data_IF_818680750553
#
_entry.id   IF_818680750553
#
_cell.length_a   1.000
_cell.length_b   1.000
_cell.length_c   1.000
_cell.angle_alpha   90.00
_cell.angle_beta   90.00
_cell.angle_gamma   90.00
#
_symmetry.space_group_name_H-M   'P 1'
#
loop_
_entity.id
_entity.type
_entity.pdbx_description
1 polymer ?
#
# COMPACT_ATOMS: atom_id res chain seq x y z
N UNK A 1 -40.35 -22.58 51.36
CA UNK A 1 -38.69 -22.67 50.10
C UNK A 1 -38.53 -21.53 49.37
N UNK A 2 -36.76 -21.27 49.61
CA UNK A 2 -36.32 -20.38 48.94
C UNK A 2 -35.75 -20.47 47.66
N UNK A 3 -36.48 -19.88 46.61
CA UNK A 3 -35.62 -20.80 45.38
C UNK A 3 -34.57 -20.38 45.23
N UNK A 4 -33.61 -20.91 44.93
CA UNK A 4 -32.27 -20.88 45.16
C UNK A 4 -31.70 -19.95 43.69
N UNK A 5 -30.96 -18.77 44.04
CA UNK A 5 -30.44 -17.76 42.90
C UNK A 5 -29.37 -18.45 42.65
N UNK A 6 -29.21 -18.45 41.65
CA UNK A 6 -28.00 -19.10 40.89
C UNK A 6 -27.41 -17.98 40.19
N UNK A 7 -26.23 -18.00 40.35
CA UNK A 7 -24.74 -16.84 40.15
C UNK A 7 -24.96 -16.46 38.52
N UNK A 8 -25.53 -15.04 38.27
CA UNK A 8 -24.68 -14.53 37.04
C UNK A 8 -23.47 -14.24 36.52
N UNK A 9 -22.53 -14.42 37.94
CA UNK A 9 -21.31 -14.07 37.58
C UNK A 9 -20.48 -15.07 37.33
N UNK A 10 -20.75 -16.31 37.29
CA UNK A 10 -19.42 -17.14 36.70
C UNK A 10 -19.67 -17.12 35.00
N UNK A 11 -20.80 -17.18 34.96
CA UNK A 11 -21.16 -17.07 32.96
C UNK A 11 -19.82 -15.55 32.19
N UNK A 12 -19.95 -14.99 33.14
CA UNK A 12 -19.36 -13.76 33.12
C UNK A 12 -17.72 -14.11 32.99
N UNK A 13 -17.48 -14.59 33.83
CA UNK A 13 -16.12 -14.93 34.19
C UNK A 13 -15.56 -15.90 32.82
N UNK A 14 -16.33 -17.18 32.76
CA UNK A 14 -15.76 -17.84 31.78
C UNK A 14 -16.15 -17.49 30.22
N UNK A 15 -17.02 -16.42 29.71
CA UNK A 15 -17.17 -15.62 28.80
C UNK A 15 -15.85 -14.79 28.17
N UNK A 16 -15.27 -14.05 29.45
CA UNK A 16 -14.00 -13.08 29.42
C UNK A 16 -13.01 -14.12 29.17
N UNK A 17 -12.78 -15.10 29.97
CA UNK A 17 -12.02 -15.68 29.10
C UNK A 17 -11.67 -16.85 28.31
N UNK A 18 -13.06 -17.29 27.97
CA UNK A 18 -13.15 -17.35 26.70
C UNK A 18 -12.36 -16.64 25.44
N UNK A 19 -12.99 -15.51 25.57
CA UNK A 19 -12.52 -14.35 24.72
C UNK A 19 -11.13 -13.72 24.97
N UNK A 20 -10.46 -14.19 25.75
CA UNK A 20 -9.25 -13.73 25.94
C UNK A 20 -8.31 -15.28 25.33
N UNK A 21 -8.87 -15.97 25.52
CA UNK A 21 -8.32 -17.13 25.20
C UNK A 21 -8.51 -17.37 23.26
N UNK A 22 -9.50 -16.75 22.43
CA UNK A 22 -9.72 -16.25 21.47
C UNK A 22 -8.94 -15.26 20.71
N UNK A 23 -8.80 -14.21 21.66
CA UNK A 23 -7.77 -13.31 21.18
C UNK A 23 -6.19 -13.45 20.93
N UNK A 24 -5.81 -14.54 22.47
CA UNK A 24 -4.52 -14.80 22.04
C UNK A 24 -3.93 -16.05 21.06
N UNK A 25 -5.25 -16.79 20.22
CA UNK A 25 -5.35 -17.70 19.20
C UNK A 25 -5.31 -16.31 17.84
N UNK A 26 -6.09 -15.96 18.24
CA UNK A 26 -6.17 -14.58 17.05
C UNK A 26 -4.70 -14.26 16.34
N UNK A 27 -4.39 -13.34 17.73
CA UNK A 27 -2.91 -12.34 17.94
C UNK A 27 -1.29 -13.65 17.52
N UNK A 28 -1.79 -14.95 17.51
CA UNK A 28 -0.61 -15.71 17.53
C UNK A 28 -0.97 -16.45 15.72
N UNK A 29 -2.02 -16.71 15.44
CA UNK A 29 -2.04 -17.09 14.31
C UNK A 29 -1.55 -15.85 13.12
N UNK A 30 -2.10 -14.80 13.82
CA UNK A 30 -1.71 -12.97 12.90
C UNK A 30 -0.27 -13.07 12.74
N UNK A 31 0.58 -13.36 14.20
CA UNK A 31 2.01 -13.70 13.89
C UNK A 31 2.67 -14.18 12.91
N UNK A 32 2.17 -16.14 13.20
CA UNK A 32 2.45 -17.11 12.36
C UNK A 32 2.01 -16.67 11.09
N UNK A 33 1.12 -16.18 10.20
CA UNK A 33 1.05 -15.89 8.81
C UNK A 33 1.41 -14.98 8.23
N UNK A 34 2.57 -15.21 6.98
CA UNK A 34 3.16 -14.27 6.49
C UNK A 34 2.16 -13.01 5.81
N UNK A 35 2.24 -11.79 5.91
CA UNK A 35 2.07 -10.76 6.07
C UNK A 35 1.66 -10.35 4.47
N UNK A 36 2.63 -10.99 4.00
CA UNK A 36 2.51 -10.91 2.14
C UNK A 36 1.14 -11.68 1.47
N UNK A 37 0.66 -12.74 2.36
CA UNK A 37 -0.96 -13.13 2.31
C UNK A 37 -1.96 -12.06 2.84
N UNK A 38 -1.79 -10.53 3.33
CA UNK A 38 -2.63 -10.45 3.84
C UNK A 38 -3.14 -8.95 2.87
N UNK A 39 -4.65 -8.49 2.80
CA UNK A 39 -4.88 -7.22 1.72
C UNK A 39 -5.41 -6.46 2.40
N UNK A 40 -5.37 -4.87 1.64
CA UNK A 40 -6.34 -4.25 2.33
C UNK A 40 -7.86 -4.42 1.86
N UNK A 41 -8.55 -4.33 2.08
CA UNK A 41 -9.70 -5.45 1.40
C UNK A 41 -8.85 -5.53 -0.16
N UNK A 42 -8.79 -7.13 0.13
CA UNK A 42 -8.29 -7.76 -1.11
C UNK A 42 -7.69 -7.15 -2.65
N UNK A 43 -7.05 -6.26 -2.79
CA UNK A 43 -6.37 -5.49 -3.36
C UNK A 43 -5.13 -4.99 -2.84
N UNK A 44 -3.93 -5.08 -3.57
CA UNK A 44 -2.89 -4.70 -2.69
C UNK A 44 -3.07 -3.35 -3.36
N UNK A 45 -2.15 -2.40 -2.19
CA UNK A 45 -2.17 -0.86 -1.76
C UNK A 45 -1.41 -0.22 -2.99
N UNK A 46 -2.57 1.09 -3.82
CA UNK A 46 -1.79 1.58 -4.51
C UNK A 46 -2.21 2.97 -4.42
N UNK A 47 -0.98 3.79 -4.39
CA UNK A 47 -1.42 5.32 -4.35
C UNK A 47 -2.27 6.50 -5.27
N UNK A 48 -1.94 5.62 -6.08
CA UNK A 48 -2.85 6.41 -7.68
C UNK A 48 -4.23 6.17 -7.65
N UNK A 49 -4.78 4.79 -7.14
CA UNK A 49 -6.06 4.59 -7.42
C UNK A 49 -6.94 5.50 -6.77
N UNK A 50 -7.21 6.21 -7.93
CA UNK A 50 -9.05 7.02 -7.91
C UNK A 50 -9.74 6.03 -7.99
N UNK A 51 -10.84 5.39 -7.49
CA UNK A 51 -11.86 5.25 -7.50
C UNK A 51 -12.84 6.14 -6.84
N UNK A 52 -13.96 6.66 -7.82
CA UNK A 52 -14.92 7.07 -7.56
C UNK A 52 -15.82 5.99 -6.92
N UNK A 53 -16.48 6.01 -6.15
CA UNK A 53 -17.73 5.57 -5.47
C UNK A 53 -18.46 6.06 -4.79
N UNK A 54 -19.47 6.33 -4.74
CA UNK A 54 -20.79 6.73 -4.27
C UNK A 54 -21.14 6.88 -2.48
N UNK A 55 -19.90 7.22 -1.80
CA UNK A 55 -19.71 6.50 -0.21
C UNK A 55 -19.62 7.54 0.67
N UNK A 56 -20.74 7.53 1.61
CA UNK A 56 -20.40 8.08 2.66
C UNK A 56 -19.57 7.57 4.10
N UNK A 57 -19.43 6.81 3.67
CA UNK A 57 -17.65 6.31 4.61
C UNK A 57 -16.84 5.45 4.10
N UNK A 58 -15.48 6.25 4.73
CA UNK A 58 -14.06 5.09 4.59
C UNK A 58 -13.99 3.71 4.92
N UNK A 59 -13.21 3.04 4.21
CA UNK A 59 -13.66 1.79 5.04
C UNK A 59 -11.81 1.25 4.59
N UNK A 60 -11.75 1.37 5.92
CA UNK A 60 -10.14 -0.01 5.87
C UNK A 60 -10.50 -1.39 6.30
N UNK A 61 -10.39 -2.47 5.27
CA UNK A 61 -10.48 -3.46 5.60
C UNK A 61 -9.05 -4.19 5.44
N UNK A 62 -8.79 -5.04 6.56
CA UNK A 62 -7.39 -6.25 6.51
C UNK A 62 -8.33 -7.58 6.08
N UNK A 63 -7.63 -8.60 5.41
CA UNK A 63 -8.20 -9.90 5.25
C UNK A 63 -7.47 -11.28 5.70
N UNK A 64 -7.76 -11.67 6.13
CA UNK A 64 -6.62 -13.02 6.20
C UNK A 64 -7.83 -14.52 5.86
N UNK A 65 -6.88 -15.15 5.20
CA UNK A 65 -7.66 -16.84 4.62
C UNK A 65 -7.13 -17.59 6.24
N UNK A 66 -8.30 -18.49 6.66
CA UNK A 66 -8.41 -18.74 7.47
C UNK A 66 -8.99 -20.59 7.47
N UNK A 67 -8.75 -21.40 8.15
CA UNK A 67 -9.31 -23.17 7.35
C UNK A 67 -10.70 -22.59 7.57
N UNK A 68 -11.40 -21.94 8.58
CA UNK A 68 -12.89 -21.53 8.71
C UNK A 68 -13.69 -20.36 7.64
N UNK A 69 -13.05 -20.19 6.92
CA UNK A 69 -13.34 -18.88 6.21
C UNK A 69 -12.06 -17.82 5.93
N UNK A 70 -13.20 -16.46 6.07
CA UNK A 70 -11.65 -15.34 5.94
C UNK A 70 -11.95 -14.89 6.69
N UNK A 71 -11.04 -14.21 7.91
CA UNK A 71 -10.98 -13.21 8.83
C UNK A 71 -11.10 -11.53 8.13
N UNK A 72 -12.36 -10.64 8.99
CA UNK A 72 -12.04 -9.68 8.18
C UNK A 72 -11.86 -8.50 9.36
N UNK A 73 -10.91 -7.60 9.65
CA UNK A 73 -10.74 -6.55 10.76
C UNK A 73 -11.03 -5.33 9.89
N UNK A 74 -12.49 -5.08 9.90
CA UNK A 74 -12.94 -3.68 9.42
C UNK A 74 -12.70 -2.16 10.43
N UNK A 75 -12.64 -1.07 9.71
CA UNK A 75 -12.72 -0.22 10.15
C UNK A 75 -13.34 0.80 9.77
N UNK A 76 -14.42 1.09 9.84
CA UNK A 76 -15.20 1.75 8.80
C UNK A 76 -15.69 3.51 9.50
N UNK A 77 -15.38 4.77 8.79
CA UNK A 77 -15.54 6.09 9.28
C UNK A 77 -16.37 6.84 8.13
N UNK A 78 -17.33 6.51 9.05
CA UNK A 78 -18.62 7.83 8.30
C UNK A 78 -18.13 9.36 8.03
N UNK A 79 -18.27 9.83 6.60
CA UNK A 79 -18.00 11.13 6.10
C UNK A 79 -19.08 11.86 4.95
N UNK A 80 -19.12 12.63 5.32
CA UNK A 80 -19.79 13.67 4.06
C UNK A 80 -18.74 14.16 3.25
N UNK A 81 -19.75 14.57 1.76
CA UNK A 81 -18.83 15.58 1.20
C UNK A 81 -19.47 16.71 1.48
N UNK A 82 -18.09 17.94 1.24
CA UNK A 82 -18.98 19.30 0.87
C UNK A 82 -17.73 19.61 -0.23
N UNK A 83 -18.17 20.95 -1.15
CA UNK A 83 -17.64 21.56 -1.82
C UNK A 83 -16.74 22.48 -1.17
N UNK A 84 -15.54 22.57 -1.38
CA UNK A 84 -14.56 23.55 -0.85
C UNK A 84 -13.32 23.90 -2.24
N UNK A 85 -13.39 25.20 -2.01
CA UNK A 85 -11.78 25.88 -3.22
C UNK A 85 -11.89 25.24 -4.22
N UNK A 86 -12.51 24.60 -4.80
CA UNK A 86 -12.94 24.02 -6.52
C UNK A 86 -13.08 22.43 -6.35
N UNK A 87 -13.55 21.51 -5.59
CA UNK A 87 -13.56 20.23 -5.39
C UNK A 87 -14.27 19.71 -4.41
N UNK A 88 -14.79 18.58 -4.55
CA UNK A 88 -15.69 17.53 -3.39
C UNK A 88 -14.44 17.18 -2.44
N UNK A 89 -14.72 17.54 -1.14
CA UNK A 89 -13.75 16.55 -0.06
C UNK A 89 -14.92 15.28 0.45
N UNK A 90 -14.48 14.71 0.77
CA UNK A 90 -15.40 13.83 1.93
C UNK A 90 -14.50 14.26 3.31
N UNK A 91 -15.59 14.72 4.38
CA UNK A 91 -14.90 15.00 5.97
C UNK A 91 -15.35 13.88 6.73
N UNK A 92 -14.77 13.36 7.58
CA UNK A 92 -15.24 12.67 8.71
C UNK A 92 -16.65 12.98 9.50
N UNK A 93 -17.53 12.93 9.70
CA UNK A 93 -18.59 12.71 10.61
C UNK A 93 -18.84 11.99 11.99
N UNK A 94 -17.61 11.00 11.77
CA UNK A 94 -17.79 10.91 13.59
C UNK A 94 -16.21 9.48 13.45
N UNK A 95 -16.11 9.26 14.82
CA UNK A 95 -14.81 7.96 14.95
C UNK A 95 -15.13 6.47 14.11
N UNK A 96 -13.97 6.28 13.60
CA UNK A 96 -14.28 4.93 12.76
C UNK A 96 -15.15 4.04 13.63
N UNK A 97 -15.54 2.57 13.36
CA UNK A 97 -16.00 1.86 14.27
C UNK A 97 -15.23 0.66 13.93
N UNK A 98 -14.97 -0.15 14.60
CA UNK A 98 -14.07 -1.54 14.38
C UNK A 98 -14.96 -2.80 14.51
N UNK A 99 -14.67 -3.66 13.59
CA UNK A 99 -15.56 -4.49 14.01
C UNK A 99 -14.24 -5.85 13.47
N UNK A 100 -14.05 -6.76 14.08
CA UNK A 100 -13.58 -8.54 13.64
C UNK A 100 -15.05 -9.30 13.06
N UNK A 101 -14.53 -9.72 11.82
CA UNK A 101 -15.23 -10.63 11.47
C UNK A 101 -15.31 -11.71 10.46
N UNK A 102 -15.93 -12.65 10.76
CA UNK A 102 -15.64 -13.86 9.82
C UNK A 102 -16.89 -14.64 8.82
N UNK A 103 -15.68 -14.45 7.40
CA UNK A 103 -16.86 -14.05 6.54
C UNK A 103 -16.38 -15.76 5.97
N UNK A 104 -17.26 -16.15 4.97
CA UNK A 104 -17.34 -17.60 4.10
C UNK A 104 -15.91 -17.41 3.46
N UNK A 105 -15.18 -19.03 3.07
CA UNK A 105 -14.30 -19.11 2.21
C UNK A 105 -14.29 -18.64 0.70
N UNK A 106 -13.60 -17.99 0.30
CA UNK A 106 -13.54 -17.39 -0.91
C UNK A 106 -14.34 -16.18 -1.01
N UNK A 107 -14.61 -15.09 0.53
CA UNK A 107 -15.36 -13.75 0.50
C UNK A 107 -13.88 -12.73 0.00
N UNK A 108 -14.72 -11.78 -0.86
CA UNK A 108 -13.69 -10.56 -0.96
C UNK A 108 -14.06 -9.42 -1.18
N UNK A 109 -13.36 -8.65 -0.60
CA UNK A 109 -13.63 -7.16 -0.04
C UNK A 109 -14.63 -6.17 -0.87
N UNK A 110 -14.64 -6.49 -2.20
CA UNK A 110 -15.21 -5.92 -3.43
C UNK A 110 -16.89 -6.37 -2.85
N UNK A 111 -16.90 -7.46 -2.76
CA UNK A 111 -18.38 -7.85 -2.01
C UNK A 111 -18.73 -7.04 -0.52
N UNK A 112 -18.19 -6.07 0.14
CA UNK A 112 -18.56 -5.61 1.14
C UNK A 112 -19.64 -4.39 0.57
N UNK A 113 -20.62 -4.31 1.44
CA UNK A 113 -22.19 -3.63 1.11
C UNK A 113 -21.86 -2.89 2.06
N UNK A 114 -22.69 -1.62 1.56
CA UNK A 114 -22.87 0.29 2.52
C UNK A 114 -23.86 -0.56 3.47
N UNK A 115 -23.32 -0.05 4.93
CA UNK A 115 -24.11 -0.49 6.03
C UNK A 115 -25.56 0.69 6.16
N UNK A 116 -25.59 1.27 4.83
CA UNK A 116 -26.80 3.02 5.28
C UNK A 116 -27.63 2.00 3.94
N UNK A 117 -26.79 1.46 2.55
CA UNK A 117 -27.96 0.55 1.86
C UNK A 117 -28.25 -0.90 2.49
N UNK A 118 -29.37 -0.80 2.53
CA UNK A 118 -30.09 -2.15 2.69
C UNK A 118 -29.73 -3.34 1.41
N UNK A 119 -29.03 -3.82 1.29
CA UNK A 119 -28.46 -4.84 0.62
C UNK A 119 -29.13 -5.79 0.66
N UNK A 120 -29.84 -6.54 -0.26
CA UNK A 120 -30.25 -7.75 -0.14
C UNK A 120 -29.32 -9.23 -0.06
N UNK A 121 -29.39 -9.39 1.24
CA UNK A 121 -28.90 -10.82 1.65
C UNK A 121 -27.04 -11.34 1.24
N UNK A 122 -26.20 -10.98 0.51
CA UNK A 122 -24.71 -10.77 0.73
C UNK A 122 -24.32 -10.40 2.54
N UNK A 123 -24.19 -9.40 2.63
CA UNK A 123 -23.65 -9.03 4.12
C UNK A 123 -23.72 -9.69 5.05
N UNK A 124 -25.31 -10.69 4.88
CA UNK A 124 -25.92 -11.16 6.32
C UNK A 124 -25.23 -12.90 6.39
N UNK A 125 -23.75 -12.72 5.67
CA UNK A 125 -23.38 -14.14 5.80
C UNK A 125 -21.53 -13.59 6.24
N UNK A 126 -22.01 -12.51 7.39
CA UNK A 126 -20.95 -12.64 8.20
C UNK A 126 -21.31 -12.56 9.80
N UNK A 127 -20.15 -13.57 10.05
CA UNK A 127 -20.45 -13.55 12.25
C UNK A 127 -19.47 -12.73 12.86
N UNK A 128 -20.32 -11.17 13.07
CA UNK A 128 -19.31 -10.51 13.65
C UNK A 128 -18.74 -10.85 14.82
N UNK A 129 -17.63 -11.74 15.24
CA UNK A 129 -16.51 -11.99 16.14
C UNK A 129 -16.15 -10.61 17.26
N UNK A 130 -15.76 -9.24 17.25
CA UNK A 130 -15.83 -8.12 18.11
C UNK A 130 -16.16 -7.12 17.34
N UNK A 131 -16.65 -6.32 18.27
CA UNK A 131 -17.05 -4.91 18.26
C UNK A 131 -16.25 -4.01 19.07
N UNK A 132 -16.53 -2.46 18.51
CA UNK A 132 -15.86 -2.26 20.07
C UNK A 132 -14.57 -1.49 20.17
N UNK A 133 -14.25 -1.09 21.63
CA UNK A 133 -12.96 -1.09 21.97
C UNK A 133 -12.16 -2.66 21.76
N UNK A 134 -12.66 -3.72 21.86
CA UNK A 134 -11.71 -4.91 21.88
C UNK A 134 -11.54 -5.18 20.13
N UNK A 135 -12.41 -4.86 19.57
CA UNK A 135 -12.47 -4.56 17.78
C UNK A 135 -11.14 -3.75 17.27
N UNK A 136 -11.18 -2.43 17.88
CA UNK A 136 -9.94 -1.43 17.65
C UNK A 136 -9.29 -1.85 18.02
N UNK A 137 -8.72 -2.33 19.29
CA UNK A 137 -7.61 -3.15 20.01
C UNK A 137 -6.57 -3.83 19.29
N UNK A 138 -7.73 -5.07 18.40
CA UNK A 138 -7.24 -6.19 17.71
C UNK A 138 -6.71 -5.39 16.24
N UNK A 139 -7.65 -4.43 15.64
CA UNK A 139 -7.23 -3.35 14.33
C UNK A 139 -5.87 -3.02 14.57
N UNK A 140 -6.07 -2.39 15.37
CA UNK A 140 -4.54 -1.76 15.56
C UNK A 140 -3.15 -2.56 15.85
N UNK A 141 -3.31 -4.04 16.13
CA UNK A 141 -2.46 -5.19 16.64
C UNK A 141 -1.97 -5.13 14.88
N UNK A 142 -3.18 -5.41 14.34
CA UNK A 142 -2.86 -6.20 13.04
C UNK A 142 -2.18 -4.86 12.05
N UNK A 143 -2.72 -3.73 12.47
CA UNK A 143 -1.87 -2.53 11.54
C UNK A 143 -0.66 -2.22 11.91
N UNK A 144 -0.08 -2.29 13.63
CA UNK A 144 1.34 -2.45 13.84
C UNK A 144 2.22 -3.58 13.52
N UNK A 145 1.66 -4.87 13.38
CA UNK A 145 2.27 -5.70 12.87
C UNK A 145 2.42 -5.39 11.15
N UNK A 146 1.37 -5.24 10.30
CA UNK A 146 1.76 -4.81 8.98
C UNK A 146 2.77 -3.87 8.80
N UNK A 147 2.82 -2.84 9.70
CA UNK A 147 3.12 -1.32 9.45
C UNK A 147 4.89 -1.89 9.92
N UNK A 148 5.20 -3.03 10.57
CA UNK A 148 6.58 -3.32 11.44
C UNK A 148 7.59 -4.50 10.25
N UNK A 149 6.51 -5.31 9.49
CA UNK A 149 7.00 -6.07 8.04
C UNK A 149 6.90 -5.06 6.84
N UNK A 150 6.09 -3.87 6.92
CA UNK A 150 6.54 -2.98 5.56
C UNK A 150 7.80 -2.35 5.32
N UNK A 151 7.69 -1.81 7.11
CA UNK A 151 9.45 -1.50 7.48
C UNK A 151 10.07 -1.95 7.16
N UNK A 152 10.31 -3.29 7.72
CA UNK A 152 11.42 -4.20 7.24
C UNK A 152 11.90 -4.40 6.16
N UNK A 153 10.78 -5.01 5.14
CA UNK A 153 10.73 -4.93 3.87
C UNK A 153 11.22 -4.18 3.21
N UNK A 154 10.99 -2.69 3.32
CA UNK A 154 11.32 -1.18 2.84
C UNK A 154 12.46 -1.49 3.19
N UNK A 155 13.40 -1.55 4.43
CA UNK A 155 14.38 -1.60 4.83
C UNK A 155 15.61 -2.35 4.58
N UNK A 156 15.17 -3.08 4.07
CA UNK A 156 15.57 -4.52 3.05
C UNK A 156 15.70 -3.88 1.51
N UNK A 157 14.72 -3.46 0.83
CA UNK A 157 14.93 -3.06 -0.42
C UNK A 157 15.59 -1.83 -0.64
N UNK A 158 15.91 -0.93 0.23
CA UNK A 158 15.96 0.32 0.39
C UNK A 158 18.11 0.36 0.33
N UNK A 159 18.66 -0.72 0.80
CA UNK A 159 19.47 -1.43 0.85
C UNK A 159 19.70 -2.33 -0.66
N UNK A 160 19.41 -3.28 -0.81
CA UNK A 160 19.19 -3.24 -2.67
C UNK A 160 19.48 -2.75 -3.72
N UNK A 161 17.99 -1.39 -3.22
CA UNK A 161 18.26 -0.49 -3.92
C UNK A 161 19.90 0.22 -4.43
N UNK A 162 20.07 0.62 -3.12
CA UNK A 162 20.87 1.42 -2.86
C UNK A 162 22.81 0.38 -3.86
N UNK A 163 22.94 -0.70 -3.50
CA UNK A 163 23.89 -1.48 -4.27
C UNK A 163 23.21 -1.48 -5.30
N UNK A 164 22.31 -1.89 -5.99
CA UNK A 164 21.96 -2.27 -7.17
C UNK A 164 22.32 -0.55 -8.51
N UNK A 165 22.07 0.70 -7.93
CA UNK A 165 21.99 2.07 -8.55
C UNK A 165 23.93 2.11 -8.36
N UNK A 166 24.40 1.77 -7.13
CA UNK A 166 25.87 1.95 -7.07
C UNK A 166 26.58 1.24 -8.25
N UNK A 167 26.15 0.19 -8.74
CA UNK A 167 26.33 -0.65 -9.60
C UNK A 167 25.99 -0.63 -11.25
N UNK A 168 24.82 0.06 -11.61
CA UNK A 168 24.02 0.55 -12.53
C UNK A 168 25.03 1.69 -13.14
N UNK A 169 25.33 2.64 -12.05
CA UNK A 169 26.57 3.78 -12.77
C UNK A 169 27.71 3.13 -13.21
N UNK A 170 28.13 1.92 -12.89
CA UNK A 170 29.46 1.34 -13.49
C UNK A 170 29.08 0.89 -14.54
N UNK A 171 28.17 0.30 -14.74
CA UNK A 171 27.21 -0.64 -15.75
C UNK A 171 27.23 0.59 -16.89
N UNK A 172 26.32 1.55 -17.03
CA UNK A 172 26.65 2.44 -18.02
C UNK A 172 27.35 3.42 -18.72
N UNK A 173 28.18 3.04 -17.79
CA UNK A 173 29.96 3.55 -18.57
C UNK A 173 30.38 2.59 -19.25
N UNK A 174 29.86 1.46 -19.40
CA UNK A 174 30.89 -0.01 -19.77
C UNK A 174 29.44 -0.41 -21.35
N UNK A 175 28.13 -0.28 -21.30
CA UNK A 175 27.11 -0.43 -22.00
C UNK A 175 26.41 0.03 -22.23
N UNK A 176 26.42 0.40 -24.06
CA UNK A 176 25.54 1.58 -24.74
C UNK A 176 24.06 1.08 -24.82
N UNK A 177 23.79 -0.15 -24.69
CA UNK A 177 22.59 -0.73 -25.12
C UNK A 177 20.61 0.16 -24.13
N UNK A 178 20.97 0.47 -22.88
CA UNK A 178 20.23 0.79 -22.24
C UNK A 178 18.99 1.60 -22.81
N UNK A 179 17.85 1.53 -23.21
CA UNK A 179 16.64 2.43 -23.41
C UNK A 179 16.26 2.95 -22.58
N UNK A 180 16.28 4.12 -21.70
CA UNK A 180 16.48 5.41 -21.06
C UNK A 180 15.19 6.09 -22.23
N UNK A 181 13.91 5.94 -21.28
CA UNK A 181 12.84 7.08 -21.96
C UNK A 181 13.14 8.11 -21.18
N UNK A 182 13.24 9.32 -22.14
CA UNK A 182 13.27 10.76 -21.41
C UNK A 182 11.40 11.36 -21.14
N UNK A 183 11.00 11.73 -20.45
CA UNK A 183 10.06 12.62 -20.24
C UNK A 183 10.05 13.76 -19.68
N UNK A 184 9.53 14.65 -20.43
CA UNK A 184 9.45 16.26 -20.03
C UNK A 184 8.20 16.98 -20.64
N UNK A 185 7.27 16.48 -19.36
CA UNK A 185 5.75 16.98 -19.52
C UNK A 185 5.89 18.28 -18.61
N UNK A 186 6.51 19.27 -18.13
CA UNK A 186 6.84 20.52 -17.27
C UNK A 186 8.14 21.11 -17.99
N UNK A 187 8.00 22.06 -18.25
CA UNK A 187 9.24 22.74 -18.96
C UNK A 187 10.35 23.23 -17.70
N UNK A 188 11.61 22.74 -17.98
CA UNK A 188 12.58 22.41 -16.89
C UNK A 188 12.60 21.71 -16.33
N UNK A 189 11.54 20.49 -15.90
CA UNK A 189 11.94 19.45 -15.45
C UNK A 189 12.17 17.85 -16.45
N UNK A 190 13.32 17.26 -16.37
CA UNK A 190 13.60 16.46 -17.09
C UNK A 190 13.53 14.70 -16.19
N UNK A 191 13.00 14.06 -16.92
CA UNK A 191 12.91 12.40 -16.50
C UNK A 191 13.57 12.05 -17.27
N UNK A 192 13.70 10.44 -16.40
CA UNK A 192 14.82 9.49 -17.58
C UNK A 192 14.31 8.44 -16.62
N UNK A 193 13.45 7.36 -17.40
CA UNK A 193 12.69 5.84 -16.98
C UNK A 193 13.69 4.82 -17.76
N UNK A 194 14.08 4.05 -16.66
CA UNK A 194 14.58 2.90 -17.35
C UNK A 194 14.11 1.23 -16.38
N UNK A 195 14.26 0.34 -17.07
CA UNK A 195 13.57 -0.71 -16.42
C UNK A 195 14.75 -1.74 -16.48
N UNK A 196 15.45 -2.00 -15.20
CA UNK A 196 16.64 -3.65 -15.30
C UNK A 196 16.20 -4.65 -14.11
N UNK A 197 16.09 -5.71 -14.78
CA UNK A 197 15.96 -6.68 -14.13
C UNK A 197 14.50 -6.54 -12.88
N UNK A 198 13.44 -6.05 -13.79
CA UNK A 198 12.13 -5.86 -13.08
C UNK A 198 11.93 -4.94 -11.97
N UNK A 199 13.34 -3.81 -12.03
CA UNK A 199 13.58 -2.71 -11.12
C UNK A 199 13.21 -1.54 -11.57
N UNK A 200 12.20 -0.54 -11.65
CA UNK A 200 11.95 0.47 -12.49
C UNK A 200 13.01 1.34 -11.32
N UNK A 201 14.44 2.05 -12.81
CA UNK A 201 14.51 3.13 -12.13
C UNK A 201 14.14 4.45 -12.87
N UNK A 202 13.87 5.71 -12.14
CA UNK A 202 13.71 7.03 -12.37
C UNK A 202 14.53 7.96 -11.87
N UNK A 203 15.34 8.94 -12.77
CA UNK A 203 16.19 9.85 -12.02
C UNK A 203 15.93 11.27 -13.06
N UNK A 204 15.83 12.03 -12.38
CA UNK A 204 14.71 13.27 -12.76
C UNK A 204 16.39 14.56 -12.39
N UNK A 205 15.92 15.35 -12.90
CA UNK A 205 16.34 16.99 -12.29
C UNK A 205 15.24 18.01 -12.72
N UNK A 206 14.61 18.51 -11.72
CA UNK A 206 13.94 19.71 -11.45
C UNK A 206 14.83 20.93 -10.95
N UNK A 207 13.98 22.09 -11.73
CA UNK A 207 14.89 23.32 -11.67
C UNK A 207 13.50 24.36 -10.57
N UNK A 208 14.09 24.42 -9.49
CA UNK A 208 13.44 25.14 -8.37
C UNK A 208 14.23 26.33 -7.94
N UNK A 209 13.51 27.69 -7.95
CA UNK A 209 14.31 28.82 -7.69
C UNK A 209 15.45 29.49 -8.31
N UNK A 210 15.85 28.80 -9.07
CA UNK A 210 17.30 29.13 -10.11
C UNK A 210 18.19 28.24 -9.56
N UNK A 211 18.29 27.05 -9.10
CA UNK A 211 18.55 25.90 -8.61
C UNK A 211 18.42 24.64 -9.30
N UNK A 212 19.34 23.43 -9.66
CA UNK A 212 18.73 22.23 -10.29
C UNK A 212 18.41 21.33 -8.84
N UNK A 213 17.42 20.32 -8.87
CA UNK A 213 17.59 19.35 -7.69
C UNK A 213 17.47 18.03 -8.68
N UNK A 214 18.14 16.88 -8.13
CA UNK A 214 18.47 15.42 -9.20
C UNK A 214 17.57 14.81 -7.95
N UNK A 215 16.54 13.87 -8.47
CA UNK A 215 16.00 12.73 -7.93
C UNK A 215 16.75 11.38 -8.14
N UNK A 216 16.09 10.57 -7.40
CA UNK A 216 16.43 9.21 -8.28
C UNK A 216 16.11 7.93 -7.35
N UNK A 217 15.38 7.45 -7.74
CA UNK A 217 14.01 6.55 -7.54
C UNK A 217 14.42 5.05 -7.83
N UNK A 218 14.59 4.00 -7.27
CA UNK A 218 14.37 2.66 -7.72
C UNK A 218 12.88 2.05 -6.72
N UNK A 219 12.44 1.58 -7.84
CA UNK A 219 11.16 0.50 -7.69
C UNK A 219 11.26 -0.64 -8.09
N UNK A 220 10.23 -1.37 -6.99
CA UNK A 220 10.34 -3.11 -7.27
C UNK A 220 8.83 -3.04 -7.20
N UNK A 221 7.43 -3.42 -7.95
CA UNK A 221 6.63 -3.56 -8.03
C UNK A 221 5.72 -2.41 -7.34
N UNK A 222 5.71 -2.16 -6.00
CA UNK A 222 5.15 -1.69 -4.70
C UNK A 222 6.28 -0.79 -3.47
N UNK A 223 7.47 -1.46 -3.73
CA UNK A 223 8.29 -0.91 -2.66
C UNK A 223 8.97 0.16 -3.29
N UNK A 224 9.09 1.39 -3.03
CA UNK A 224 9.96 2.30 -4.39
C UNK A 224 11.04 2.91 -3.23
N UNK A 225 12.37 3.19 -3.01
CA UNK A 225 13.45 3.74 -2.24
C UNK A 225 13.75 5.06 -3.13
N UNK A 226 13.93 5.94 -2.35
CA UNK A 226 14.21 7.50 -2.37
C UNK A 226 15.91 7.11 -2.41
N UNK A 227 16.66 7.52 -3.17
CA UNK A 227 18.34 7.63 -2.98
C UNK A 227 18.44 8.89 -2.55
N UNK A 228 18.96 8.87 -1.01
CA UNK A 228 19.42 10.48 -0.86
C UNK A 228 20.75 10.41 -1.03
N UNK A 229 21.75 9.81 -1.78
CA UNK A 229 22.69 10.83 -2.74
C UNK A 229 22.65 11.27 -3.56
N UNK A 230 22.61 12.03 -3.46
CA UNK A 230 22.61 13.59 -4.43
C UNK A 230 23.65 13.63 -5.81
N UNK A 231 25.03 13.20 -4.97
CA UNK A 231 26.25 13.10 -5.89
C UNK A 231 25.88 11.48 -7.02
N UNK A 232 25.42 10.53 -6.47
CA UNK A 232 24.97 9.52 -7.34
C UNK A 232 23.77 9.87 -8.44
N UNK A 233 22.74 10.21 -7.73
CA UNK A 233 21.22 10.86 -8.32
C UNK A 233 22.07 11.64 -9.80
N UNK A 234 23.12 12.52 -9.48
CA UNK A 234 23.42 13.35 -10.20
C UNK A 234 24.34 12.67 -11.57
N UNK A 235 25.11 11.87 -11.32
CA UNK A 235 25.94 11.18 -11.81
C UNK A 235 25.58 10.34 -12.83
N UNK A 236 24.23 9.45 -12.58
CA UNK A 236 23.30 8.80 -13.17
C UNK A 236 22.42 9.68 -14.51
N UNK A 237 21.82 10.94 -13.42
CA UNK A 237 21.34 11.65 -14.36
C UNK A 237 21.93 12.00 -15.76
N UNK A 238 23.26 12.19 -15.63
CA UNK A 238 24.24 12.87 -16.67
C UNK A 238 24.56 11.64 -17.52
N UNK A 239 24.45 10.60 -17.08
CA UNK A 239 24.90 9.21 -17.69
C UNK A 239 23.40 8.93 -18.62
N UNK A 240 22.38 9.05 -18.06
CA UNK A 240 21.48 8.58 -18.79
C UNK A 240 21.07 9.50 -20.50
N UNK A 241 21.53 11.01 -19.92
CA UNK A 241 21.23 11.98 -20.55
C UNK A 241 21.98 11.93 -21.76
N UNK A 242 23.65 11.69 -21.69
CA UNK A 242 24.76 11.24 -22.77
C UNK A 242 24.20 10.18 -23.30
N UNK A 243 23.81 8.76 -23.04
CA UNK A 243 23.33 7.95 -24.35
C UNK A 243 22.18 7.96 -24.63
N UNK A 244 20.92 8.76 -24.02
CA UNK A 244 20.31 9.08 -24.89
C UNK A 244 20.34 10.14 -26.40
N UNK A 245 21.43 10.92 -25.74
CA UNK A 245 22.01 12.15 -27.11
C UNK A 245 22.74 11.06 -28.04
N UNK A 246 23.48 9.98 -27.40
CA UNK A 246 24.40 9.13 -28.68
C UNK A 246 23.03 8.64 -29.38
N UNK A 247 22.00 7.71 -28.69
CA UNK A 247 21.43 6.78 -29.37
C UNK A 247 20.52 7.51 -30.49
N UNK A 248 19.92 9.40 -30.56
CA UNK A 248 19.56 10.67 -31.06
C UNK A 248 20.62 10.86 -32.34
N UNK A 249 21.70 10.73 -32.22
CA UNK A 249 23.04 10.63 -32.99
C UNK A 249 23.23 9.76 -33.66
N UNK A 250 23.31 8.35 -33.57
CA UNK A 250 23.33 7.31 -34.42
C UNK A 250 22.45 7.41 -35.33
N UNK A 251 20.86 7.63 -34.82
CA UNK A 251 19.41 7.36 -35.21
C UNK A 251 19.64 8.56 -36.71
N UNK A 252 20.55 9.49 -36.50
CA UNK A 252 20.33 11.13 -37.54
C UNK A 252 21.73 10.48 -38.64
N UNK A 253 22.52 9.83 -37.83
CA UNK A 253 23.79 9.44 -39.00
C UNK A 253 22.70 8.50 -39.70
N UNK A 254 21.96 7.21 -39.31
CA UNK A 254 21.46 6.27 -39.89
C UNK A 254 20.26 6.69 -41.45
N UNK A 255 20.03 7.74 -40.96
CA UNK A 255 18.44 8.45 -41.14
C UNK A 255 19.31 9.93 -42.66
N UNK A 256 20.63 10.07 -42.48
CA UNK A 256 21.71 10.48 -43.50
C UNK A 256 22.00 9.80 -44.30
N UNK A 257 22.68 8.58 -44.40
CA UNK A 257 23.46 7.52 -44.65
C UNK A 257 21.80 6.91 -46.12
N UNK A 258 21.06 6.64 -45.62
CA UNK A 258 19.67 6.41 -46.30
C UNK A 258 18.75 7.54 -47.35
N UNK A 259 19.76 8.74 -47.58
CA UNK A 259 19.00 9.77 -48.32
C UNK A 259 20.08 9.95 -49.64
#
# INVERSE_FOLDING_TARGET
>A
MPIGSQKPTENLAEQKSQQDLLFDKIKTLLRETDPDKWRKGGEVLNPEDRFEKPRYTWENVYTLPVSSGVLVARASTPVRSDFQGRGFMLIPVSAPIFTIEMRPTGWHYTELTDPYKRSRNSDRRCSVLAEGSIAKNLYQHIEGVYQSYHDSRQAEFDGEAYEFVSRLLARLREETSNKWERIEDIPGDVHFVAVFDELRVDVSRKYIEGRESYELLVSKFRIQSKIKDRTLAKELFHAAEEQGLTSRLMTLTKALEEV
#
